data_IF_003816073328
#
_entry.id   IF_003816073328
#
_cell.length_a   1.000
_cell.length_b   1.000
_cell.length_c   1.000
_cell.angle_alpha   90.00
_cell.angle_beta   90.00
_cell.angle_gamma   90.00
#
_symmetry.space_group_name_H-M   'P 1'
#
loop_
_entity.id
_entity.type
_entity.pdbx_description
1 polymer ?
#
# COMPACT_ATOMS: atom_id res chain seq x y z
N UNK A 1 6.98 -8.09 -2.77
CA UNK A 1 5.36 -7.27 -3.72
C UNK A 1 4.81 -7.53 -3.97
N UNK A 2 5.11 -8.18 -5.31
CA UNK A 2 3.65 -8.68 -6.16
C UNK A 2 2.84 -9.58 -5.73
N UNK A 3 2.91 -10.61 -4.16
CA UNK A 3 2.00 -11.40 -3.57
C UNK A 3 1.58 -10.58 -2.32
N UNK A 4 1.83 -9.63 -2.36
CA UNK A 4 1.22 -8.72 -1.10
C UNK A 4 -0.22 -7.97 -1.71
N UNK A 5 0.82 -7.09 -2.80
CA UNK A 5 -0.54 -6.15 -3.39
C UNK A 5 -1.71 -7.35 -4.20
N UNK A 6 -1.15 -8.69 -4.39
CA UNK A 6 -2.01 -9.55 -5.60
C UNK A 6 -3.22 -9.59 -4.24
N UNK A 7 -2.81 -9.88 -2.73
CA UNK A 7 -4.06 -9.95 -1.78
C UNK A 7 -4.81 -8.93 -1.42
N UNK A 8 -3.95 -7.59 -1.60
CA UNK A 8 -4.06 -6.89 -1.56
C UNK A 8 -5.64 -6.29 -1.99
N UNK A 9 -5.56 -7.19 -3.59
CA UNK A 9 -5.80 -6.24 -4.46
C UNK A 9 -7.45 -7.04 -4.85
N UNK A 10 -7.60 -8.30 -3.85
CA UNK A 10 -8.92 -8.89 -3.49
C UNK A 10 -10.05 -8.44 -2.28
N UNK A 11 -8.81 -7.62 -1.44
CA UNK A 11 -10.14 -6.70 -0.26
C UNK A 11 -10.57 -5.62 -0.85
N UNK A 12 -9.63 -4.56 -2.29
CA UNK A 12 -10.44 -3.68 -3.00
C UNK A 12 -11.58 -4.12 -3.66
N UNK A 13 -11.81 -5.46 -4.16
CA UNK A 13 -12.47 -5.93 -5.15
C UNK A 13 -13.33 -6.47 -4.47
N UNK A 14 -13.44 -7.18 -2.92
CA UNK A 14 -14.18 -7.30 -2.39
C UNK A 14 -15.22 -6.44 -1.61
N UNK A 15 -14.26 -4.84 -1.46
CA UNK A 15 -15.50 -3.75 -1.13
C UNK A 15 -16.06 -3.44 -2.87
N UNK A 16 -15.70 -3.69 -3.86
CA UNK A 16 -16.55 -3.23 -5.03
C UNK A 16 -17.71 -3.63 -4.62
N UNK A 17 -17.33 -5.84 -4.82
CA UNK A 17 -18.64 -6.51 -4.52
C UNK A 17 -19.74 -6.20 -3.41
N UNK A 18 -19.10 -5.68 -2.52
CA UNK A 18 -19.96 -5.32 -1.20
C UNK A 18 -21.13 -4.07 -1.72
N UNK A 19 -20.93 -2.84 -2.57
CA UNK A 19 -21.29 -1.99 -3.00
C UNK A 19 -22.01 -2.37 -4.30
N UNK A 20 -21.53 -3.28 -5.63
CA UNK A 20 -22.15 -3.72 -6.40
C UNK A 20 -24.02 -4.12 -6.27
N UNK A 21 -24.71 -3.90 -5.36
CA UNK A 21 -25.80 -3.83 -5.37
C UNK A 21 -26.82 -5.38 -5.52
N UNK A 22 -25.92 -6.40 -5.64
CA UNK A 22 -26.35 -7.91 -6.50
C UNK A 22 -27.64 -8.26 -4.60
N UNK A 23 -28.26 -9.04 -5.78
CA UNK A 23 -29.47 -9.51 -4.96
C UNK A 23 -29.13 -10.45 -3.59
N UNK A 24 -28.10 -11.00 -3.52
CA UNK A 24 -27.53 -12.18 -2.69
C UNK A 24 -27.21 -10.80 -0.82
N UNK A 25 -27.17 -9.59 -1.25
CA UNK A 25 -26.41 -8.42 -0.61
C UNK A 25 -27.57 -8.28 0.00
N UNK A 26 -29.09 -8.00 -0.43
CA UNK A 26 -30.52 -7.49 -0.27
C UNK A 26 -30.75 -7.67 1.75
N UNK A 27 -30.07 -8.62 1.71
CA UNK A 27 -30.33 -9.33 3.67
C UNK A 27 -29.77 -8.52 4.84
N UNK A 28 -28.45 -7.49 4.00
CA UNK A 28 -28.10 -6.62 4.91
C UNK A 28 -28.39 -5.21 4.42
N UNK A 29 -28.41 -4.49 5.31
CA UNK A 29 -28.66 -3.18 5.40
C UNK A 29 -27.52 -2.24 4.94
N UNK A 30 -27.99 -1.13 4.10
CA UNK A 30 -27.01 -0.48 3.16
C UNK A 30 -26.14 0.05 4.01
N UNK A 31 -26.15 0.94 5.51
CA UNK A 31 -25.35 1.20 6.41
C UNK A 31 -23.95 -0.04 6.76
N UNK A 32 -25.00 -1.21 7.16
CA UNK A 32 -23.87 -2.43 7.33
C UNK A 32 -22.54 -2.97 5.89
N UNK A 33 -23.84 -2.49 4.59
CA UNK A 33 -22.62 -2.63 3.58
C UNK A 33 -21.24 -1.86 3.14
N UNK A 34 -21.74 -0.48 3.68
CA UNK A 34 -20.92 0.53 3.46
C UNK A 34 -19.71 0.34 4.70
N UNK A 35 -20.15 0.28 5.63
CA UNK A 35 -19.14 -0.06 7.09
C UNK A 35 -18.73 -1.17 6.79
N UNK A 36 -18.52 -2.33 5.69
CA UNK A 36 -17.65 -3.40 5.65
C UNK A 36 -17.18 -3.21 4.48
N UNK A 37 -17.50 -2.17 3.57
CA UNK A 37 -16.95 -1.91 2.30
C UNK A 37 -15.95 -0.71 3.24
N UNK A 38 -15.78 0.29 3.49
CA UNK A 38 -14.74 0.63 4.64
C UNK A 38 -13.66 -0.34 5.14
N UNK A 39 -14.24 -1.12 5.78
CA UNK A 39 -13.17 -2.23 6.68
C UNK A 39 -12.27 -2.53 5.74
N UNK A 40 -13.12 -3.00 4.62
CA UNK A 40 -12.11 -4.00 3.38
C UNK A 40 -10.95 -2.80 2.41
N UNK A 41 -11.78 -1.65 2.56
CA UNK A 41 -10.65 -0.34 2.15
C UNK A 41 -9.62 0.19 2.80
N UNK A 42 -9.96 -0.13 4.19
CA UNK A 42 -8.90 0.10 5.01
C UNK A 42 -7.78 -0.96 5.26
N UNK A 43 -8.36 -2.31 5.32
CA UNK A 43 -7.67 -3.14 5.09
C UNK A 43 -6.67 -3.24 3.59
N UNK A 44 -7.17 -2.32 2.55
CA UNK A 44 -6.30 -2.58 1.52
C UNK A 44 -5.50 -1.27 2.12
N UNK A 45 -5.72 -0.43 2.34
CA UNK A 45 -4.70 0.56 2.47
C UNK A 45 -3.21 0.28 3.39
N UNK A 46 -4.00 -0.63 4.44
CA UNK A 46 -2.71 -1.08 5.59
C UNK A 46 -1.76 -2.57 4.68
N UNK A 47 -2.34 -3.15 3.82
CA UNK A 47 -1.40 -3.72 3.13
C UNK A 47 -0.41 -3.75 2.02
N UNK A 48 -1.17 -2.11 1.44
CA UNK A 48 -0.35 -1.69 0.58
C UNK A 48 0.83 -0.60 1.23
N UNK A 49 0.48 -0.11 2.16
CA UNK A 49 1.60 0.37 2.99
C UNK A 49 2.63 -0.37 3.28
N UNK A 50 2.28 -1.88 3.47
CA UNK A 50 3.14 -3.00 3.99
C UNK A 50 4.19 -3.12 2.77
N UNK A 51 3.10 -3.14 1.62
CA UNK A 51 4.16 -3.60 0.06
C UNK A 51 5.01 -2.51 -0.27
N UNK A 52 4.87 -1.08 0.31
CA UNK A 52 5.51 -0.10 0.16
C UNK A 52 6.82 -0.08 0.90
N UNK A 53 6.51 -0.89 2.04
CA UNK A 53 7.59 -0.74 3.00
C UNK A 53 8.62 -1.74 2.15
N UNK A 54 8.73 -3.14 1.81
CA UNK A 54 9.22 -3.60 1.03
C UNK A 54 9.78 -3.67 -0.09
N UNK A 55 8.65 -2.54 -0.94
CA UNK A 55 9.24 -1.67 -2.31
C UNK A 55 10.54 -0.49 -1.95
N UNK A 56 10.42 0.36 -0.38
CA UNK A 56 11.17 0.96 -0.26
C UNK A 56 12.58 0.46 0.10
N UNK A 57 12.40 -1.24 0.83
CA UNK A 57 13.80 -1.62 0.80
C UNK A 57 14.43 -2.21 0.07
N UNK A 58 14.21 -2.28 -1.28
CA UNK A 58 13.88 -3.04 -2.36
C UNK A 58 14.68 -1.65 -2.88
N UNK A 59 14.14 -0.76 -3.52
CA UNK A 59 14.78 0.29 -3.83
C UNK A 59 16.21 1.10 -3.46
N UNK A 60 16.47 0.18 -1.35
CA UNK A 60 17.27 1.12 -0.96
C UNK A 60 18.92 0.18 -1.18
N UNK A 61 18.75 -1.21 -1.57
CA UNK A 61 19.24 -2.12 -1.84
C UNK A 61 20.03 -1.69 -3.48
N UNK A 62 18.88 -1.45 -4.11
CA UNK A 62 18.72 -1.20 -5.81
C UNK A 62 19.82 -0.01 -6.01
N UNK A 63 19.42 1.06 -4.96
CA UNK A 63 20.60 2.49 -5.01
C UNK A 63 21.79 2.11 -4.78
N UNK A 64 21.91 1.81 -3.63
CA UNK A 64 23.56 1.53 -3.01
C UNK A 64 24.22 0.67 -3.99
N UNK A 65 23.54 -0.47 -4.58
CA UNK A 65 24.01 -1.33 -5.92
C UNK A 65 24.18 -0.38 -7.19
N UNK A 66 23.42 0.97 -7.55
CA UNK A 66 23.08 1.67 -8.56
C UNK A 66 24.76 2.76 -8.36
N UNK A 67 24.86 3.22 -6.90
CA UNK A 67 26.05 3.69 -6.46
C UNK A 67 27.86 2.86 -6.88
N UNK A 68 27.78 2.18 -6.00
CA UNK A 68 28.78 0.91 -6.63
C UNK A 68 29.25 0.44 -7.22
N UNK A 69 28.31 0.35 -8.71
CA UNK A 69 28.27 -0.38 -9.83
C UNK A 69 28.99 0.57 -11.04
N UNK A 70 29.59 1.98 -10.81
CA UNK A 70 29.92 2.45 -11.65
C UNK A 70 29.80 3.09 -12.94
N UNK A 71 28.46 1.74 -13.62
CA UNK A 71 28.10 2.33 -14.58
C UNK A 71 26.83 3.36 -15.03
N UNK A 72 26.25 4.28 -13.67
CA UNK A 72 25.25 4.80 -13.69
C UNK A 72 25.73 6.12 -13.08
N UNK A 73 25.27 7.52 -13.52
CA UNK A 73 25.25 8.82 -12.55
C UNK A 73 25.25 8.49 -11.35
N UNK A 74 25.87 8.64 -9.95
CA UNK A 74 25.80 8.14 -8.83
C UNK A 74 24.82 8.99 -8.43
N UNK A 75 24.47 10.48 -8.66
CA UNK A 75 23.57 11.69 -8.64
C UNK A 75 22.07 9.92 -8.57
N UNK A 76 21.61 9.73 -9.19
CA UNK A 76 20.73 8.84 -9.43
C UNK A 76 20.62 7.88 -8.42
N UNK A 77 21.29 7.06 -7.61
CA UNK A 77 21.33 6.56 -6.75
C UNK A 77 21.40 6.83 -5.29
N UNK A 78 21.99 8.07 -5.09
CA UNK A 78 21.41 8.86 -4.08
C UNK A 78 19.78 9.54 -3.96
N UNK A 79 19.54 9.87 -4.96
CA UNK A 79 18.10 10.46 -5.40
C UNK A 79 17.43 8.73 -4.90
N UNK A 80 17.61 7.89 -5.98
CA UNK A 80 16.73 6.80 -4.86
C UNK A 80 16.80 6.38 -3.89
N UNK A 81 17.98 6.01 -3.04
CA UNK A 81 18.07 6.58 -1.68
C UNK A 81 16.85 7.36 -0.91
N UNK A 82 17.21 8.70 -1.33
CA UNK A 82 16.42 9.38 -0.69
C UNK A 82 14.57 9.37 -0.72
N UNK A 83 14.39 8.68 -2.11
CA UNK A 83 12.81 8.56 -2.43
C UNK A 83 12.70 7.59 -1.80
N UNK A 84 13.64 6.37 -1.40
CA UNK A 84 13.28 5.52 -0.76
C UNK A 84 12.66 5.68 0.97
N UNK A 85 14.06 6.63 1.57
CA UNK A 85 13.41 6.94 2.83
C UNK A 85 12.15 7.89 2.86
N UNK A 86 12.01 8.78 1.92
CA UNK A 86 10.86 9.23 2.03
C UNK A 86 9.43 8.37 1.87
N UNK A 87 9.26 7.59 0.93
CA UNK A 87 8.06 6.22 1.09
C UNK A 87 8.28 5.55 2.45
N UNK A 88 9.43 5.27 3.15
CA UNK A 88 9.56 4.35 4.21
C UNK A 88 9.03 5.36 5.43
N UNK A 89 9.04 6.53 5.66
CA UNK A 89 8.60 8.01 6.09
C UNK A 89 7.02 7.98 6.26
N UNK A 90 6.75 7.82 4.78
CA UNK A 90 5.29 8.08 4.57
C UNK A 90 4.64 6.46 5.26
N UNK A 91 4.90 5.31 4.85
CA UNK A 91 4.74 3.92 5.86
C UNK A 91 4.33 4.21 6.82
N UNK A 92 5.45 4.72 8.05
CA UNK A 92 5.78 4.62 9.06
C UNK A 92 4.23 5.71 9.70
N UNK A 93 4.59 6.80 8.85
CA UNK A 93 3.68 7.83 9.66
C UNK A 93 1.98 7.36 9.47
N UNK A 94 1.67 6.46 8.09
CA UNK A 94 0.79 5.49 8.20
C UNK A 94 0.10 4.38 9.01
N UNK A 95 1.29 3.91 9.85
CA UNK A 95 1.28 2.59 11.02
C UNK A 95 1.65 3.82 12.33
N UNK A 96 1.82 5.11 12.54
CA UNK A 96 1.71 5.38 13.57
C UNK A 96 0.94 6.23 13.96
N UNK A 97 0.48 6.98 13.22
CA UNK A 97 -0.79 7.45 12.95
C UNK A 97 -2.02 7.18 12.38
N UNK A 98 -3.00 5.89 12.97
CA UNK A 98 -3.92 5.30 12.34
C UNK A 98 -4.90 6.46 12.80
N UNK A 99 -4.86 7.51 14.10
CA UNK A 99 -5.93 8.24 14.49
C UNK A 99 -6.06 9.32 13.66
N UNK A 100 -4.81 9.94 12.99
CA UNK A 100 -5.01 10.97 11.92
C UNK A 100 -5.46 10.93 10.82
N UNK A 101 -5.99 9.49 10.52
CA UNK A 101 -6.30 9.50 9.05
C UNK A 101 -7.98 9.53 9.32
N UNK A 102 -8.78 10.33 10.15
CA UNK A 102 -10.03 10.03 10.27
C UNK A 102 -10.53 11.36 9.98
#
# INVERSE_FOLDING_TARGET
MAAIMGINLLNQLTALMLLSGADYLAVFDANQLQALALLFLGAFEYGYDIALVFFGLHLLVLGYLVYRSGCFPRVLGVLLVVTSLSYLSDSFSGFLFPDARR
#
